data_IF_554016920474
#
_entry.id   IF_554016920474
#
_cell.length_a   1.000
_cell.length_b   1.000
_cell.length_c   1.000
_cell.angle_alpha   90.00
_cell.angle_beta   90.00
_cell.angle_gamma   90.00
#
_symmetry.space_group_name_H-M   'P 1'
#
loop_
_entity.id
_entity.type
_entity.pdbx_description
1 polymer ?
#
# COMPACT_ATOMS: atom_id res chain seq x y z
N UNK A 1 10.69 18.79 22.61
CA UNK A 1 11.99 17.57 22.46
C UNK A 1 12.56 17.17 23.74
N UNK A 2 13.00 17.93 24.89
CA UNK A 2 14.04 18.04 25.37
C UNK A 2 13.84 17.02 26.81
N UNK A 3 12.27 16.49 27.24
CA UNK A 3 11.80 15.71 27.79
C UNK A 3 12.12 14.26 27.48
N UNK A 4 11.59 14.17 25.84
CA UNK A 4 12.38 12.39 25.21
C UNK A 4 13.55 12.16 25.43
N UNK A 5 14.75 13.84 25.01
CA UNK A 5 15.71 13.65 24.90
C UNK A 5 16.85 13.52 26.45
N UNK A 6 16.16 13.89 27.27
CA UNK A 6 16.59 13.44 29.16
C UNK A 6 15.99 11.59 28.91
N UNK A 7 14.32 11.30 28.62
CA UNK A 7 14.61 9.61 28.88
C UNK A 7 15.06 8.82 27.92
N UNK A 8 15.79 9.56 26.74
CA UNK A 8 17.39 8.54 25.79
C UNK A 8 18.59 8.72 26.42
N UNK A 9 18.63 9.91 27.05
CA UNK A 9 20.35 10.08 27.62
C UNK A 9 20.44 8.95 29.28
N UNK A 10 19.09 8.78 29.88
CA UNK A 10 19.06 8.11 31.01
C UNK A 10 18.81 6.28 30.31
N UNK A 11 18.72 6.04 29.25
CA UNK A 11 19.02 4.84 28.96
C UNK A 11 17.49 3.73 29.22
N UNK A 12 16.57 4.37 28.94
CA UNK A 12 15.54 4.13 29.36
C UNK A 12 14.89 3.20 28.46
N UNK A 13 13.97 2.01 28.48
CA UNK A 13 13.33 1.72 27.38
C UNK A 13 12.26 2.28 26.93
N UNK A 14 12.83 2.45 25.67
CA UNK A 14 12.25 3.19 24.06
C UNK A 14 12.68 2.37 22.95
N UNK A 15 11.12 2.25 22.46
CA UNK A 15 10.75 1.56 20.49
C UNK A 15 10.85 2.64 19.79
N UNK A 16 11.54 3.19 19.13
CA UNK A 16 11.57 3.77 17.50
C UNK A 16 11.00 2.83 16.55
N UNK A 17 9.48 3.16 16.15
CA UNK A 17 8.98 2.68 14.97
C UNK A 17 8.98 3.60 14.02
N UNK A 18 9.44 3.31 12.62
CA UNK A 18 9.83 3.75 11.45
C UNK A 18 10.24 5.43 11.48
N UNK A 19 9.47 6.22 11.67
CA UNK A 19 9.72 8.10 11.76
C UNK A 19 10.45 7.88 13.13
N UNK A 20 9.97 6.82 14.01
CA UNK A 20 10.53 7.01 15.15
C UNK A 20 12.42 6.40 15.66
N UNK A 21 12.23 6.01 14.25
CA UNK A 21 13.68 5.39 14.16
C UNK A 21 14.82 6.65 13.44
N UNK A 22 13.68 6.86 12.51
CA UNK A 22 14.87 8.43 11.82
C UNK A 22 14.99 9.12 12.75
N UNK A 23 13.93 9.84 13.38
CA UNK A 23 14.53 10.73 14.34
C UNK A 23 15.45 10.63 15.60
N UNK A 24 15.66 9.32 15.86
CA UNK A 24 16.67 9.22 16.52
C UNK A 24 18.39 9.44 15.68
N UNK A 25 18.16 10.10 14.65
CA UNK A 25 19.43 10.32 13.85
C UNK A 25 19.70 11.94 13.88
N UNK A 26 20.65 12.45 13.08
CA UNK A 26 20.80 13.93 13.57
C UNK A 26 19.99 14.81 12.47
N UNK A 27 19.63 14.22 11.14
CA UNK A 27 19.48 14.80 9.67
C UNK A 27 18.74 13.80 9.12
N UNK A 28 17.58 14.46 8.27
CA UNK A 28 17.17 13.55 6.93
C UNK A 28 17.04 14.10 5.55
N UNK A 29 17.49 13.18 4.77
CA UNK A 29 17.20 14.07 3.14
C UNK A 29 16.35 14.75 2.92
N UNK A 30 15.38 13.87 3.49
CA UNK A 30 13.51 13.77 2.72
C UNK A 30 13.01 15.52 3.88
N UNK A 31 13.53 16.29 4.64
CA UNK A 31 13.72 17.36 5.56
C UNK A 31 14.52 18.35 5.91
N UNK A 32 16.10 18.23 5.21
CA UNK A 32 17.52 18.70 5.44
C UNK A 32 17.47 20.16 6.52
N UNK A 33 16.36 20.84 6.75
CA UNK A 33 15.64 21.72 7.78
C UNK A 33 15.27 21.62 9.01
N UNK A 34 15.20 20.12 8.98
CA UNK A 34 14.40 19.66 10.21
C UNK A 34 15.38 19.23 11.29
N UNK A 35 15.91 18.91 12.52
CA UNK A 35 16.66 18.87 13.14
C UNK A 35 16.43 17.01 13.80
N UNK A 36 17.16 16.46 13.60
CA UNK A 36 16.88 15.09 14.21
C UNK A 36 16.71 14.90 15.79
N UNK A 37 16.79 14.28 16.71
CA UNK A 37 16.85 13.96 18.15
C UNK A 37 18.53 13.91 18.40
N UNK A 38 19.47 13.49 17.19
CA UNK A 38 20.96 13.62 17.49
C UNK A 38 20.97 12.33 18.35
N UNK A 39 20.58 11.23 18.82
CA UNK A 39 20.79 10.40 19.82
C UNK A 39 21.70 9.47 19.12
N UNK A 40 21.85 8.82 17.84
CA UNK A 40 22.63 8.13 16.94
C UNK A 40 23.23 9.23 15.81
N UNK A 41 24.57 9.09 15.84
CA UNK A 41 24.96 9.71 14.64
C UNK A 41 25.05 8.92 13.35
N UNK A 42 24.67 9.74 12.06
CA UNK A 42 24.34 9.56 10.84
C UNK A 42 23.43 9.84 10.29
N UNK A 43 22.31 10.25 9.04
CA UNK A 43 21.78 10.24 8.36
C UNK A 43 20.67 9.49 7.87
N UNK A 44 19.52 10.04 7.53
CA UNK A 44 18.54 9.16 7.09
C UNK A 44 18.57 9.63 5.48
N UNK A 45 19.24 8.69 4.74
CA UNK A 45 18.78 9.05 3.08
C UNK A 45 17.78 8.23 2.69
N UNK A 46 18.03 9.00 1.16
CA UNK A 46 16.50 8.25 0.09
C UNK A 46 17.38 7.01 -0.16
N UNK A 47 16.21 5.87 -0.58
CA UNK A 47 16.69 5.11 -1.69
C UNK A 47 17.76 5.36 -2.95
N UNK A 48 18.73 5.13 -3.04
CA UNK A 48 19.12 5.28 -4.52
C UNK A 48 19.62 3.46 -4.80
N UNK A 49 18.20 3.26 -5.54
CA UNK A 49 18.60 1.74 -6.31
C UNK A 49 17.80 1.87 -7.76
N UNK A 50 17.32 0.96 -8.04
CA UNK A 50 16.98 0.62 -9.11
C UNK A 50 15.19 -0.41 -9.24
N UNK A 51 15.16 -0.48 -8.09
CA UNK A 51 14.23 -1.00 -7.73
C UNK A 51 13.11 0.05 -7.67
N UNK A 52 11.84 -0.23 -7.22
CA UNK A 52 10.75 1.24 -7.42
C UNK A 52 10.62 1.82 -5.54
N UNK A 53 10.75 2.68 -5.34
CA UNK A 53 10.64 3.71 -4.32
C UNK A 53 9.04 4.27 -4.48
N UNK A 54 8.69 4.31 -3.21
CA UNK A 54 9.09 3.47 -1.97
C UNK A 54 9.41 2.19 -1.92
N UNK A 55 10.11 1.40 -0.95
CA UNK A 55 10.03 0.52 -0.83
C UNK A 55 8.78 -0.15 0.23
N UNK A 56 7.85 -0.92 -0.42
CA UNK A 56 6.39 -1.11 0.17
C UNK A 56 6.71 -2.80 0.50
N UNK A 57 6.57 -2.97 1.37
CA UNK A 57 5.91 -4.89 1.41
C UNK A 57 6.34 -5.27 2.37
N UNK A 58 6.99 -6.74 2.65
CA UNK A 58 7.51 -7.89 3.40
C UNK A 58 8.61 -8.38 2.69
N UNK A 59 9.74 -7.90 3.94
CA UNK A 59 11.28 -8.08 3.66
C UNK A 59 11.45 -9.06 5.16
N UNK A 60 12.89 -9.96 4.56
CA UNK A 60 13.36 -10.22 5.75
C UNK A 60 14.39 -9.68 6.54
N UNK A 61 14.75 -10.21 7.61
CA UNK A 61 16.07 -9.27 8.75
C UNK A 61 17.22 -10.54 8.62
N UNK A 62 18.59 -9.69 8.03
CA UNK A 62 19.43 -9.91 8.72
C UNK A 62 19.74 -9.95 10.35
N UNK A 63 20.27 -10.90 10.66
CA UNK A 63 20.49 -10.11 12.73
C UNK A 63 21.71 -9.96 12.72
N UNK A 64 21.90 -8.93 12.80
CA UNK A 64 23.79 -8.84 13.26
C UNK A 64 24.22 -8.94 14.67
N UNK A 65 23.34 -8.83 15.85
CA UNK A 65 23.90 -9.13 17.26
C UNK A 65 22.09 -9.92 17.65
N UNK A 66 21.75 -10.38 18.83
CA UNK A 66 21.00 -11.04 19.66
C UNK A 66 20.17 -9.75 20.22
N UNK A 67 19.31 -9.86 20.66
CA UNK A 67 18.21 -8.99 21.16
C UNK A 67 16.91 -9.13 21.79
N UNK A 68 16.99 -8.95 22.76
CA UNK A 68 15.54 -9.77 23.35
C UNK A 68 14.01 -9.50 22.56
N UNK A 69 14.20 -8.08 21.92
CA UNK A 69 12.83 -8.46 20.85
C UNK A 69 12.48 -9.40 19.90
N UNK A 70 13.07 -9.85 19.71
CA UNK A 70 13.21 -11.14 19.25
C UNK A 70 13.26 -12.52 19.77
N UNK A 71 12.74 -12.47 20.92
CA UNK A 71 12.70 -13.53 21.68
C UNK A 71 11.22 -14.74 21.20
N UNK A 72 11.60 -15.86 20.36
CA UNK A 72 10.62 -16.78 19.70
C UNK A 72 10.51 -16.40 18.35
N UNK A 73 11.23 -15.65 17.87
CA UNK A 73 11.39 -15.80 16.39
C UNK A 73 12.09 -17.09 16.00
N UNK A 74 12.13 -17.34 14.76
CA UNK A 74 12.66 -18.00 14.23
C UNK A 74 14.09 -17.98 13.44
N UNK A 75 13.53 -16.29 12.42
CA UNK A 75 14.67 -15.82 11.90
C UNK A 75 14.46 -15.81 10.44
N UNK A 76 13.16 -16.82 9.60
CA UNK A 76 12.37 -16.77 8.95
C UNK A 76 11.57 -15.39 8.08
N UNK A 77 10.80 -14.83 9.33
CA UNK A 77 9.71 -14.57 9.17
C UNK A 77 10.13 -12.87 8.35
N UNK A 78 8.82 -12.61 8.09
CA UNK A 78 9.17 -10.70 7.47
C UNK A 78 8.01 -9.91 7.77
N UNK A 79 8.73 -8.78 7.79
CA UNK A 79 7.98 -7.74 8.79
C UNK A 79 8.01 -6.29 7.32
N UNK A 80 6.51 -5.53 7.60
CA UNK A 80 6.10 -4.77 7.07
C UNK A 80 7.08 -3.87 6.55
N UNK A 81 7.94 -2.61 5.38
CA UNK A 81 8.29 -1.88 5.78
C UNK A 81 7.39 -1.21 4.29
N UNK A 82 7.54 0.30 4.77
CA UNK A 82 6.73 1.24 4.22
C UNK A 82 7.55 2.72 3.88
N UNK A 83 8.78 2.57 3.54
CA UNK A 83 9.14 3.82 3.32
C UNK A 83 10.10 4.32 2.34
N UNK A 84 10.42 5.23 1.86
CA UNK A 84 11.54 6.02 1.05
C UNK A 84 13.07 6.16 1.64
N UNK A 85 12.83 6.47 2.53
CA UNK A 85 13.95 6.81 3.27
C UNK A 85 14.19 6.13 4.12
N UNK A 86 15.68 5.65 4.34
CA UNK A 86 16.43 5.13 5.47
C UNK A 86 17.66 5.71 5.77
N UNK A 87 17.99 4.57 7.40
CA UNK A 87 19.00 5.16 8.25
C UNK A 87 20.68 5.12 7.61
N UNK A 88 21.63 5.49 7.79
CA UNK A 88 23.01 5.54 7.83
C UNK A 88 23.64 5.63 8.96
N UNK A 89 23.84 4.61 9.93
CA UNK A 89 24.66 5.16 11.20
C UNK A 89 25.85 5.17 10.61
N UNK A 90 26.40 6.37 11.18
CA UNK A 90 28.11 6.13 11.48
C UNK A 90 28.52 4.92 12.20
N UNK A 91 27.82 4.40 13.17
CA UNK A 91 28.12 3.21 14.39
C UNK A 91 27.72 2.09 13.71
N UNK A 92 28.62 1.39 13.01
CA UNK A 92 27.78 0.03 12.22
C UNK A 92 27.52 -0.81 13.82
N UNK A 93 27.90 -0.76 14.73
CA UNK A 93 27.97 -1.50 16.25
C UNK A 93 26.46 -1.25 16.72
N UNK A 94 25.59 -0.27 15.81
CA UNK A 94 24.43 0.05 16.53
C UNK A 94 23.42 -0.68 15.95
N UNK A 95 23.74 -0.75 14.45
CA UNK A 95 22.71 -2.32 13.94
C UNK A 95 22.41 -3.49 14.65
N UNK A 96 21.00 -3.62 14.11
CA UNK A 96 20.15 -5.03 15.54
C UNK A 96 19.77 -5.60 14.02
N UNK A 97 19.20 -5.18 13.35
CA UNK A 97 19.13 -5.81 11.75
C UNK A 97 20.00 -4.88 10.24
N UNK A 98 19.82 -5.73 9.62
CA UNK A 98 20.12 -5.17 8.28
C UNK A 98 18.93 -6.11 7.09
N UNK A 99 18.41 -5.12 5.99
CA UNK A 99 17.51 -6.08 5.20
C UNK A 99 18.11 -5.33 3.65
N UNK A 100 18.23 -6.43 2.75
CA UNK A 100 18.05 -5.97 1.23
C UNK A 100 17.24 -5.62 0.59
N UNK A 101 17.27 -4.20 -0.24
CA UNK A 101 16.66 -3.50 -0.95
C UNK A 101 17.47 -2.86 -2.40
N UNK A 102 17.76 -3.65 -3.26
CA UNK A 102 18.99 -3.12 -4.15
C UNK A 102 20.73 -3.03 -3.41
N UNK A 103 20.20 -3.06 -2.26
CA UNK A 103 21.52 -2.83 -1.50
C UNK A 103 21.24 -3.29 0.03
N UNK A 104 22.11 -3.38 0.44
CA UNK A 104 21.86 -3.73 2.30
C UNK A 104 21.48 -2.33 3.13
N UNK A 105 20.50 -2.50 3.53
CA UNK A 105 20.37 -1.43 4.51
C UNK A 105 19.81 -1.57 6.01
N UNK A 106 19.95 -0.73 6.66
CA UNK A 106 19.54 -0.91 8.18
C UNK A 106 18.69 -0.76 8.52
N UNK A 107 17.75 -1.83 8.59
CA UNK A 107 16.11 -2.09 9.68
C UNK A 107 15.81 -2.25 10.68
N UNK A 108 16.88 -2.22 11.65
CA UNK A 108 16.17 -1.91 12.73
C UNK A 108 17.85 -1.57 13.59
N UNK A 109 17.81 -0.96 14.80
CA UNK A 109 19.28 -0.03 15.96
C UNK A 109 18.71 -0.66 17.23
N UNK A 110 20.16 -0.85 18.25
CA UNK A 110 20.06 -0.66 19.06
C UNK A 110 21.00 -0.50 19.49
N UNK A 111 21.15 0.17 20.87
CA UNK A 111 22.11 0.75 22.10
C UNK A 111 21.20 0.77 23.55
N UNK A 112 22.29 -0.10 24.11
CA UNK A 112 21.75 0.05 26.14
C UNK A 112 19.84 -0.59 25.58
N UNK A 113 18.98 0.28 26.24
CA UNK A 113 17.52 -0.30 26.33
C UNK A 113 16.75 0.45 25.06
N UNK A 114 17.69 1.37 24.55
CA UNK A 114 16.92 2.14 22.99
C UNK A 114 17.02 1.06 21.84
N UNK A 115 15.62 0.42 21.57
CA UNK A 115 15.49 0.09 20.24
C UNK A 115 14.82 0.97 19.36
N UNK A 116 15.32 0.26 17.94
CA UNK A 116 13.96 1.44 17.28
C UNK A 116 14.06 0.00 15.53
N UNK A 117 13.02 0.03 14.65
CA UNK A 117 12.80 -0.74 14.08
C UNK A 117 12.39 0.16 12.66
N UNK A 118 12.90 -0.11 11.74
CA UNK A 118 12.71 0.64 10.13
C UNK A 118 11.15 0.21 9.67
N UNK A 119 10.69 -0.98 9.88
CA UNK A 119 9.79 -1.52 9.75
C UNK A 119 8.36 -1.19 11.01
N UNK A 120 7.53 -1.92 10.06
CA UNK A 120 6.19 -1.60 11.56
C UNK A 120 5.55 -3.43 12.04
N UNK A 121 5.98 -3.28 13.24
CA UNK A 121 5.71 -4.32 13.88
C UNK A 121 4.11 -4.57 14.42
N UNK A 122 3.50 -3.52 14.46
CA UNK A 122 2.07 -3.53 14.01
C UNK A 122 1.69 -3.48 13.17
N UNK A 123 2.20 -3.74 12.32
CA UNK A 123 1.49 -3.77 10.60
C UNK A 123 2.40 -5.07 10.18
N UNK A 124 2.90 -5.58 10.58
CA UNK A 124 4.15 -7.33 10.40
C UNK A 124 3.18 -8.72 11.01
N UNK A 125 1.97 -8.56 10.98
CA UNK A 125 0.92 -9.94 11.70
C UNK A 125 1.65 -9.62 13.02
N UNK A 126 1.34 -11.58 13.34
CA UNK A 126 1.76 -12.40 14.80
C UNK A 126 3.29 -11.99 15.16
N UNK A 127 4.13 -11.77 13.95
CA UNK A 127 5.49 -11.54 14.07
C UNK A 127 6.25 -10.05 14.73
N UNK A 128 5.75 -9.56 13.95
CA UNK A 128 5.65 -8.03 14.25
C UNK A 128 4.80 -7.83 15.94
N UNK A 129 3.49 -8.53 16.55
CA UNK A 129 2.90 -8.24 17.61
C UNK A 129 3.98 -9.09 18.63
N UNK A 130 4.47 -9.99 18.14
CA UNK A 130 5.43 -10.51 19.12
C UNK A 130 6.63 -9.94 19.65
N UNK A 131 7.42 -9.06 18.61
CA UNK A 131 8.31 -7.78 18.67
C UNK A 131 7.90 -7.21 19.39
N UNK A 132 6.77 -6.31 19.87
CA UNK A 132 5.75 -5.80 20.64
C UNK A 132 5.96 -6.30 22.16
N UNK A 133 4.93 -7.34 21.86
CA UNK A 133 5.22 -8.35 23.18
C UNK A 133 6.55 -8.41 23.67
N UNK A 134 7.50 -8.65 23.08
CA UNK A 134 8.66 -8.57 24.14
C UNK A 134 9.47 -7.63 24.39
N UNK A 135 9.35 -6.46 23.22
CA UNK A 135 9.64 -5.25 24.35
C UNK A 135 8.52 -4.22 25.53
N UNK A 136 7.33 -4.78 25.32
CA UNK A 136 6.64 -4.80 26.64
C UNK A 136 6.94 -5.50 28.03
N UNK A 137 7.51 -6.83 27.49
CA UNK A 137 7.78 -7.50 29.05
C UNK A 137 9.30 -7.11 29.26
N UNK A 138 9.99 -6.91 28.43
CA UNK A 138 11.25 -5.70 29.19
C UNK A 138 12.08 -6.93 29.57
N UNK A 139 12.15 -8.08 28.92
CA UNK A 139 12.85 -9.35 29.31
C UNK A 139 14.74 -8.46 28.64
N UNK A 140 15.65 -9.06 29.85
CA UNK A 140 17.30 -9.03 29.48
C UNK A 140 17.96 -9.62 28.73
N UNK A 141 17.66 -10.75 28.75
CA UNK A 141 18.35 -12.29 27.94
C UNK A 141 18.08 -11.63 26.48
N UNK A 142 19.27 -11.58 25.90
CA UNK A 142 19.87 -11.65 24.96
C UNK A 142 19.71 -13.14 23.91
N UNK A 143 18.82 -12.62 22.49
CA UNK A 143 18.30 -13.75 22.13
C UNK A 143 18.21 -13.58 20.62
N UNK A 144 19.00 -15.15 19.87
CA UNK A 144 19.36 -14.19 18.00
C UNK A 144 18.79 -15.30 17.81
N UNK A 145 17.93 -15.39 16.44
CA UNK A 145 17.21 -16.61 15.94
C UNK A 145 18.16 -17.20 15.01
N UNK A 146 17.75 -18.91 15.36
CA UNK A 146 17.91 -20.00 14.89
C UNK A 146 19.18 -19.52 13.23
N UNK A 147 17.52 -19.04 12.63
CA UNK A 147 17.90 -19.02 11.02
C UNK A 147 18.48 -17.81 10.79
N UNK A 148 19.58 -17.82 10.41
CA UNK A 148 20.71 -16.13 9.69
C UNK A 148 20.42 -16.25 8.25
N UNK A 149 19.79 -15.36 7.41
CA UNK A 149 19.66 -15.08 5.94
C UNK A 149 20.80 -14.36 5.93
N UNK A 150 21.35 -15.25 4.66
CA UNK A 150 22.82 -14.51 3.87
C UNK A 150 22.26 -13.31 2.99
N UNK A 151 20.91 -13.56 2.51
CA UNK A 151 20.52 -12.40 1.68
C UNK A 151 18.22 -12.38 2.29
N UNK A 152 18.41 -11.44 2.28
CA UNK A 152 16.74 -10.91 2.21
C UNK A 152 16.10 -10.42 0.90
N UNK A 153 14.59 -10.92 0.86
CA UNK A 153 13.45 -10.84 -0.57
C UNK A 153 12.54 -10.06 -0.40
N UNK A 154 12.16 -8.98 -1.04
CA UNK A 154 11.11 -8.85 -0.91
C UNK A 154 9.96 -9.97 -1.29
N UNK A 155 9.15 -10.12 -0.27
CA UNK A 155 7.99 -11.07 -1.28
C UNK A 155 7.01 -10.12 -1.81
N UNK A 156 6.40 -10.67 -2.76
CA UNK A 156 5.23 -10.77 -3.97
C UNK A 156 4.08 -10.45 -2.72
N UNK A 157 3.12 -9.76 -2.98
CA UNK A 157 2.24 -9.19 -2.03
C UNK A 157 0.96 -9.35 -2.50
N UNK A 158 -0.15 -10.32 -1.78
CA UNK A 158 -1.47 -10.60 -1.83
C UNK A 158 -2.31 -9.93 -1.43
N UNK A 159 -2.78 -8.86 -1.71
CA UNK A 159 -3.90 -8.02 -1.87
C UNK A 159 -5.31 -8.60 -2.24
N UNK A 160 -5.73 -8.28 -1.13
CA UNK A 160 -7.36 -8.67 -0.64
C UNK A 160 -8.02 -7.38 -0.62
N UNK A 161 -9.14 -7.14 -1.56
CA UNK A 161 -10.17 -5.81 -1.78
C UNK A 161 -11.33 -6.11 -1.45
N UNK A 162 -12.12 -5.67 -0.90
CA UNK A 162 -13.73 -5.59 -0.81
C UNK A 162 -14.52 -4.66 -0.64
N UNK A 163 -15.31 -4.25 -2.07
CA UNK A 163 -16.21 -3.01 -1.78
C UNK A 163 -17.30 -2.73 -0.89
N UNK A 164 -17.34 -1.82 -0.38
CA UNK A 164 -18.14 -1.32 0.57
C UNK A 164 -19.41 -0.48 0.10
N UNK A 165 -20.59 -0.63 0.28
CA UNK A 165 -21.63 -0.54 0.01
C UNK A 165 -22.74 0.38 0.73
N UNK A 166 -23.47 1.21 0.20
CA UNK A 166 -25.12 1.76 1.58
C UNK A 166 -26.31 0.61 0.58
N UNK A 167 -26.99 -0.45 1.39
CA UNK A 167 -28.32 -0.95 1.32
C UNK A 167 -29.52 -0.41 0.99
N UNK A 168 -30.57 -0.44 0.56
CA UNK A 168 -31.91 0.58 0.36
C UNK A 168 -31.89 1.15 2.15
N UNK A 169 -31.44 0.18 3.01
CA UNK A 169 -31.73 0.38 4.86
C UNK A 169 -30.78 1.24 5.42
N UNK A 170 -29.39 2.01 4.63
CA UNK A 170 -28.74 2.10 5.08
C UNK A 170 -27.47 1.73 5.83
N UNK A 171 -27.83 0.46 5.37
CA UNK A 171 -26.19 -0.44 6.56
C UNK A 171 -25.16 -0.49 5.36
N UNK A 172 -23.71 -0.53 5.48
CA UNK A 172 -22.94 -0.99 5.19
C UNK A 172 -23.01 -2.56 4.76
N UNK A 173 -22.67 -2.30 3.45
CA UNK A 173 -22.70 -4.12 2.99
C UNK A 173 -21.79 -4.27 1.77
N UNK A 174 -20.90 -5.44 1.86
CA UNK A 174 -19.99 -6.24 1.04
C UNK A 174 -20.85 -6.77 -0.22
N UNK A 175 -20.39 -6.32 -1.12
CA UNK A 175 -21.07 -6.85 -2.99
C UNK A 175 -20.05 -7.98 -2.81
N UNK A 176 -21.19 -9.06 -3.67
CA UNK A 176 -20.41 -10.31 -3.67
C UNK A 176 -19.28 -9.97 -5.46
N UNK A 177 -18.93 -9.19 -5.56
CA UNK A 177 -18.24 -9.12 -6.70
C UNK A 177 -18.67 -8.58 -8.43
N UNK A 178 -20.53 -8.94 -8.30
CA UNK A 178 -21.25 -8.98 -9.25
C UNK A 178 -22.38 -8.48 -8.65
N UNK A 179 -23.08 -7.50 -10.13
CA UNK A 179 -24.61 -6.97 -10.05
C UNK A 179 -25.30 -8.06 -9.04
N UNK A 180 -25.75 -7.79 -7.97
CA UNK A 180 -27.16 -7.79 -7.71
C UNK A 180 -27.55 -7.66 -6.37
N UNK A 181 -28.47 -7.55 -5.78
CA UNK A 181 -29.35 -7.17 -4.69
C UNK A 181 -29.26 -7.66 -3.29
N UNK A 182 -28.99 -7.42 -2.19
CA UNK A 182 -28.39 -7.68 -1.15
C UNK A 182 -30.11 -7.22 -0.26
N UNK A 183 -30.93 -7.50 -0.04
CA UNK A 183 -32.26 -8.06 0.59
C UNK A 183 -31.49 -8.30 1.91
N UNK A 184 -31.16 -8.06 3.21
CA UNK A 184 -31.47 -8.87 4.37
C UNK A 184 -32.41 -7.93 5.56
N UNK A 185 -33.42 -8.53 5.96
CA UNK A 185 -34.45 -7.57 7.09
C UNK A 185 -33.72 -7.37 8.70
N UNK A 186 -33.38 -6.28 9.21
CA UNK A 186 -33.37 -6.28 10.38
C UNK A 186 -32.92 -4.81 10.71
N UNK A 187 -33.50 -4.45 11.86
CA UNK A 187 -32.76 -2.99 12.61
C UNK A 187 -31.10 -2.72 12.86
N UNK A 188 -30.91 -1.57 12.90
CA UNK A 188 -29.09 -1.10 13.46
C UNK A 188 -28.07 -1.78 12.23
N UNK A 189 -27.35 -0.11 11.45
CA UNK A 189 -26.70 -0.16 10.31
C UNK A 189 -25.79 -1.51 10.95
N UNK A 190 -25.61 -2.53 10.81
CA UNK A 190 -24.71 -3.52 10.26
C UNK A 190 -23.26 -3.42 9.93
N UNK A 191 -22.69 -2.45 10.32
CA UNK A 191 -21.07 -2.52 10.38
C UNK A 191 -20.46 -3.59 10.35
N UNK A 192 -21.20 -4.93 10.92
CA UNK A 192 -19.83 -5.97 11.28
C UNK A 192 -19.52 -7.01 9.85
N UNK A 193 -20.48 -6.39 9.11
CA UNK A 193 -20.20 -7.34 7.85
C UNK A 193 -18.16 -7.09 7.08
N UNK A 194 -18.57 -5.70 6.49
CA UNK A 194 -16.59 -5.75 6.14
C UNK A 194 -16.11 -5.93 7.14
N UNK A 195 -15.94 -5.41 8.54
CA UNK A 195 -15.05 -5.69 9.42
C UNK A 195 -14.79 -7.49 9.51
N UNK A 196 -15.90 -8.06 9.64
CA UNK A 196 -15.25 -9.93 9.50
C UNK A 196 -14.97 -9.84 8.53
N UNK A 197 -15.13 -9.83 7.57
CA UNK A 197 -14.68 -9.93 6.37
C UNK A 197 -13.35 -9.43 6.38
N UNK A 198 -13.15 -8.27 6.88
CA UNK A 198 -11.32 -7.95 6.42
C UNK A 198 -10.39 -8.64 7.95
N UNK A 199 -11.16 -9.16 9.32
CA UNK A 199 -10.66 -10.30 9.50
C UNK A 199 -10.69 -11.64 8.80
N UNK A 200 -11.14 -11.94 8.22
CA UNK A 200 -11.27 -13.36 7.53
C UNK A 200 -10.17 -13.49 6.92
N UNK A 201 -10.30 -11.88 5.72
CA UNK A 201 -8.69 -11.99 5.24
C UNK A 201 -7.50 -11.82 5.72
N UNK A 202 -7.40 -11.09 6.56
CA UNK A 202 -5.99 -11.42 7.57
C UNK A 202 -5.68 -12.88 7.84
N UNK A 203 -6.80 -13.52 8.71
CA UNK A 203 -6.58 -14.58 9.33
C UNK A 203 -6.49 -15.39 7.81
N UNK A 204 -6.80 -15.82 6.82
CA UNK A 204 -6.44 -16.24 5.62
C UNK A 204 -5.11 -15.89 5.19
N UNK A 205 -4.29 -14.81 5.49
CA UNK A 205 -2.79 -14.97 4.96
C UNK A 205 -3.05 -13.52 4.23
N UNK A 206 -3.88 -12.73 3.71
CA UNK A 206 -3.64 -11.22 3.06
C UNK A 206 -2.54 -10.34 3.57
N UNK A 207 -2.06 -10.08 2.56
CA UNK A 207 -0.68 -9.20 3.05
C UNK A 207 -1.14 -7.75 3.13
N UNK A 208 -2.33 -7.22 2.56
CA UNK A 208 -3.07 -5.81 2.82
C UNK A 208 -4.20 -5.89 2.72
N UNK A 209 -4.92 -5.12 3.34
CA UNK A 209 -6.64 -5.05 2.46
C UNK A 209 -7.23 -3.66 2.27
N UNK A 210 -7.79 -3.92 0.89
CA UNK A 210 -7.83 -2.93 0.34
C UNK A 210 -10.16 -2.50 0.59
N UNK A 211 -10.21 -1.62 0.73
CA UNK A 211 -11.73 -0.58 1.42
C UNK A 211 -12.03 -0.11 -0.15
N UNK A 212 -12.81 -0.36 -0.78
CA UNK A 212 -13.32 0.25 -1.94
C UNK A 212 -14.60 1.43 -1.59
N UNK A 213 -14.47 2.22 -1.00
CA UNK A 213 -15.83 3.39 -0.61
C UNK A 213 -16.61 3.31 -1.62
N UNK A 214 -17.73 2.81 -1.97
CA UNK A 214 -18.74 3.44 -3.10
C UNK A 214 -20.04 4.24 -2.55
N UNK A 215 -20.06 4.38 -1.27
CA UNK A 215 -21.03 4.49 -0.07
C UNK A 215 -21.04 6.44 -0.65
N UNK A 216 -22.56 6.42 -1.17
CA UNK A 216 -22.66 8.28 -1.30
C UNK A 216 -23.44 8.88 -0.15
N UNK A 217 -22.19 9.38 0.73
CA UNK A 217 -21.91 10.02 1.75
C UNK A 217 -21.77 11.45 1.54
N UNK A 218 -22.31 12.00 0.44
CA UNK A 218 -21.42 13.49 -0.15
C UNK A 218 -22.04 14.71 1.25
N UNK A 219 -23.02 14.50 1.76
CA UNK A 219 -23.61 15.56 2.52
C UNK A 219 -23.72 15.41 4.49
N UNK A 220 -22.55 14.26 4.66
CA UNK A 220 -22.60 14.15 5.84
C UNK A 220 -21.21 14.73 6.48
N UNK A 221 -21.14 15.04 7.75
CA UNK A 221 -20.08 16.04 8.60
C UNK A 221 -19.22 14.77 8.68
N UNK A 222 -17.96 14.82 8.44
CA UNK A 222 -16.86 13.75 8.37
C UNK A 222 -16.38 12.99 9.33
N UNK A 223 -16.84 13.22 10.44
CA UNK A 223 -16.80 12.66 11.81
C UNK A 223 -17.50 11.32 11.94
N UNK A 224 -18.79 11.65 10.81
CA UNK A 224 -20.04 10.97 11.13
C UNK A 224 -19.97 9.65 9.58
N UNK A 225 -18.50 9.80 8.95
CA UNK A 225 -19.07 8.84 8.05
C UNK A 225 -18.96 7.44 8.45
N UNK A 226 -19.66 6.59 8.34
CA UNK A 226 -19.25 5.22 8.80
C UNK A 226 -18.12 4.39 8.22
N UNK A 227 -18.12 4.95 7.22
CA UNK A 227 -16.21 3.96 7.04
C UNK A 227 -15.23 4.27 7.93
N UNK A 228 -15.32 5.41 8.43
CA UNK A 228 -14.04 5.63 9.61
C UNK A 228 -14.63 4.57 10.81
N UNK A 229 -15.60 4.19 11.17
CA UNK A 229 -16.22 3.77 12.32
C UNK A 229 -15.92 2.05 11.81
N UNK A 230 -15.96 1.72 10.53
CA UNK A 230 -15.22 0.67 10.33
C UNK A 230 -14.22 -0.10 10.26
N UNK A 231 -13.11 1.38 9.71
CA UNK A 231 -11.85 1.21 10.27
C UNK A 231 -11.30 0.80 11.37
N UNK A 232 -11.82 1.79 12.40
CA UNK A 232 -11.61 1.68 13.55
C UNK A 232 -12.00 0.36 14.36
N UNK A 233 -12.98 -0.42 13.71
CA UNK A 233 -13.20 -1.68 14.25
C UNK A 233 -12.08 -2.50 13.73
N UNK A 234 -11.87 -2.26 12.31
CA UNK A 234 -10.78 -3.57 11.78
C UNK A 234 -9.46 -3.30 12.43
N UNK A 235 -8.99 -1.93 12.79
CA UNK A 235 -8.18 -1.91 13.31
C UNK A 235 -7.69 -2.19 14.64
N UNK A 236 -8.36 -2.85 15.40
CA UNK A 236 -8.56 -3.63 16.36
C UNK A 236 -8.26 -5.38 16.65
N UNK A 237 -8.35 -5.99 15.04
CA UNK A 237 -8.25 -7.06 14.92
C UNK A 237 -7.04 -7.26 13.61
N UNK A 238 -7.17 -6.42 12.86
CA UNK A 238 -6.43 -7.04 11.67
C UNK A 238 -4.91 -6.11 11.94
N UNK A 239 -3.41 -6.74 11.55
CA UNK A 239 -2.12 -6.03 11.89
C UNK A 239 -1.49 -6.07 10.90
N UNK A 240 -2.02 -5.94 9.63
CA UNK A 240 -1.76 -5.72 7.79
C UNK A 240 -1.57 -4.48 7.64
N UNK A 241 -1.55 -3.85 6.74
CA UNK A 241 -2.11 -2.46 5.90
C UNK A 241 -3.46 -2.32 5.50
N UNK A 242 -3.65 -1.26 5.70
CA UNK A 242 -5.57 -1.49 5.67
C UNK A 242 -5.20 0.20 4.62
N UNK A 243 -5.63 -0.22 3.56
CA UNK A 243 -5.89 0.59 2.41
C UNK A 243 -7.37 1.19 2.32
N UNK A 244 -7.70 2.25 1.67
CA UNK A 244 -9.22 3.29 1.59
C UNK A 244 -9.65 3.64 0.67
N UNK A 245 -9.73 2.91 -0.43
CA UNK A 245 -10.74 4.17 -1.78
C UNK A 245 -11.81 4.96 -1.72
N UNK A 246 -12.08 5.81 -2.58
CA UNK A 246 -13.03 6.22 -2.48
C UNK A 246 -13.68 7.72 -1.35
N UNK A 247 -13.94 8.75 -2.18
CA UNK A 247 -14.08 10.14 -1.11
C UNK A 247 -13.41 10.89 -0.75
N UNK A 248 -11.64 10.53 -0.80
CA UNK A 248 -10.56 11.16 -0.64
C UNK A 248 -10.64 12.62 -1.39
N UNK A 249 -11.71 13.55 -1.14
CA UNK A 249 -11.42 14.65 -1.88
C UNK A 249 -11.41 15.74 -0.94
N UNK A 250 -11.92 17.15 -1.59
CA UNK A 250 -12.18 18.46 -1.13
C UNK A 250 -14.36 17.89 -0.88
N UNK A 251 -14.85 18.12 -0.38
CA UNK A 251 -16.30 18.65 0.21
C UNK A 251 -16.58 19.64 0.91
N UNK A 252 -18.09 19.65 0.63
CA UNK A 252 -18.64 20.86 2.24
C UNK A 252 -19.93 20.18 2.35
N UNK A 253 -19.95 20.19 4.19
CA UNK A 253 -21.13 19.24 4.78
C UNK A 253 -22.52 20.05 4.51
N UNK A 254 -23.30 19.20 5.11
CA UNK A 254 -24.79 19.89 5.02
C UNK A 254 -24.91 21.15 5.93
N UNK A 255 -23.91 21.27 7.15
CA UNK A 255 -23.94 22.73 7.83
C UNK A 255 -22.70 23.13 7.20
N UNK A 256 -22.46 23.34 5.98
CA UNK A 256 -21.34 24.37 5.45
C UNK A 256 -20.15 24.01 5.74
N UNK A 257 -19.63 23.77 6.96
CA UNK A 257 -18.62 22.84 6.44
C UNK A 257 -17.51 22.24 5.52
N UNK A 258 -16.45 23.09 4.92
CA UNK A 258 -15.91 22.57 4.22
C UNK A 258 -14.33 22.10 4.68
N UNK A 259 -14.48 20.78 3.97
CA UNK A 259 -13.12 19.74 4.59
C UNK A 259 -12.11 19.60 3.10
N UNK A 260 -11.28 20.04 3.28
CA UNK A 260 -9.90 19.68 2.07
C UNK A 260 -9.54 18.13 1.90
N UNK A 261 -9.34 17.77 1.22
CA UNK A 261 -8.59 16.41 1.01
C UNK A 261 -7.84 16.04 1.74
N UNK A 262 -6.41 16.75 1.95
CA UNK A 262 -5.87 16.83 3.43
C UNK A 262 -7.23 16.45 5.03
N UNK A 263 -7.33 16.52 4.90
CA UNK A 263 -7.83 16.26 6.68
C UNK A 263 -8.82 15.31 6.55
N UNK A 264 -9.61 14.89 5.41
CA UNK A 264 -10.34 13.87 5.01
C UNK A 264 -9.43 12.59 5.14
N UNK A 265 -8.24 13.22 4.32
CA UNK A 265 -7.57 11.54 4.39
C UNK A 265 -6.35 11.63 6.00
N UNK A 266 -6.18 12.75 6.67
CA UNK A 266 -6.02 12.13 8.20
C UNK A 266 -7.01 12.05 9.08
N UNK A 267 -8.14 11.77 8.64
CA UNK A 267 -9.10 11.78 9.83
C UNK A 267 -9.60 9.95 9.31
N UNK A 268 -9.47 9.63 8.07
CA UNK A 268 -8.94 8.06 7.33
C UNK A 268 -7.98 7.65 8.09
N UNK A 269 -6.48 8.83 8.45
CA UNK A 269 -5.34 8.04 8.42
C UNK A 269 -5.71 7.51 10.28
N UNK A 270 -5.93 8.55 10.94
CA UNK A 270 -6.72 8.50 12.35
C UNK A 270 -7.97 7.37 12.64
N UNK A 271 -8.29 6.79 11.89
CA UNK A 271 -9.24 5.62 11.37
C UNK A 271 -8.67 4.34 11.37
N UNK A 272 -7.45 4.25 11.44
CA UNK A 272 -6.80 3.21 11.35
C UNK A 272 -6.36 2.94 9.63
N UNK A 273 -6.78 3.70 8.65
CA UNK A 273 -6.46 3.45 7.15
C UNK A 273 -4.82 3.79 7.19
N UNK A 274 -3.41 2.98 6.54
CA UNK A 274 -2.27 3.23 6.44
C UNK A 274 -2.27 4.17 4.88
N UNK A 275 -3.05 3.83 4.22
CA UNK A 275 -3.06 4.54 2.42
C UNK A 275 -4.17 4.89 2.48
N UNK A 276 -4.14 5.96 0.90
CA UNK A 276 -5.57 6.53 0.88
C UNK A 276 -5.13 5.83 -0.72
N UNK A 277 -6.18 5.79 -1.43
CA UNK A 277 -6.40 5.71 -3.07
C UNK A 277 -7.49 6.84 -3.78
N UNK A 278 -7.12 7.03 -4.57
CA UNK A 278 -7.36 8.51 -4.85
C UNK A 278 -7.51 8.06 -6.56
N UNK A 279 -8.87 7.84 -7.25
CA UNK A 279 -9.54 7.25 -7.99
C UNK A 279 -9.45 8.49 -9.52
N UNK A 280 -10.84 8.54 -9.71
CA UNK A 280 -11.31 9.79 -10.42
C UNK A 280 -11.06 10.84 -10.84
N UNK A 281 -10.18 11.56 -9.45
CA UNK A 281 -10.04 12.55 -8.83
C UNK A 281 -8.51 12.96 -9.71
N UNK A 282 -7.61 11.61 -9.42
CA UNK A 282 -6.36 11.79 -9.87
C UNK A 282 -6.59 12.08 -11.62
N UNK A 283 -6.98 11.62 -12.35
CA UNK A 283 -7.30 11.93 -13.78
C UNK A 283 -7.36 13.04 -14.02
N UNK A 284 -8.86 13.66 -13.30
CA UNK A 284 -8.87 15.46 -13.53
C UNK A 284 -8.05 16.66 -13.45
N UNK A 285 -6.98 16.22 -11.94
CA UNK A 285 -5.56 16.45 -11.82
C UNK A 285 -4.59 16.60 -12.76
N UNK A 286 -4.59 15.44 -13.53
CA UNK A 286 -3.35 14.71 -14.57
C UNK A 286 -3.90 15.71 -15.66
N UNK A 287 -4.93 16.11 -16.06
CA UNK A 287 -5.69 16.65 -16.78
C UNK A 287 -5.53 18.20 -16.67
N UNK A 288 -5.28 19.08 -15.70
CA UNK A 288 -5.23 20.17 -15.16
C UNK A 288 -3.60 20.80 -15.42
N UNK A 289 -2.76 19.50 -14.57
CA UNK A 289 -1.72 19.33 -14.69
C UNK A 289 -0.79 19.80 -16.45
N UNK A 290 -1.51 18.65 -17.43
CA UNK A 290 -1.19 18.85 -18.61
C UNK A 290 -1.78 20.07 -19.09
N UNK A 291 -2.41 20.63 -19.12
CA UNK A 291 -3.15 21.90 -19.91
C UNK A 291 -2.56 22.76 -19.51
N UNK A 292 -2.13 23.51 -17.89
CA UNK A 292 -2.04 24.48 -16.96
C UNK A 292 -0.51 24.53 -16.77
N UNK A 293 -0.28 23.42 -16.07
CA UNK A 293 1.37 23.12 -15.51
C UNK A 293 1.43 23.40 -14.46
N UNK A 294 0.33 23.81 -13.67
CA UNK A 294 -0.22 23.78 -12.03
C UNK A 294 -0.05 22.65 -11.18
N UNK A 295 1.35 22.95 -10.86
CA UNK A 295 1.38 21.95 -9.24
C UNK A 295 1.33 22.40 -8.12
N UNK A 296 1.00 21.96 -7.11
CA UNK A 296 1.50 22.48 -5.70
C UNK A 296 0.37 22.21 -4.64
N UNK A 297 -1.22 21.93 -5.35
CA UNK A 297 -2.60 22.33 -4.10
C UNK A 297 -3.72 20.50 -4.88
N UNK A 298 -3.33 19.72 -5.60
CA UNK A 298 -3.50 18.92 -5.20
C UNK A 298 -3.96 17.73 -4.38
N UNK A 299 -4.72 16.99 -4.15
CA UNK A 299 -5.16 16.43 -3.32
C UNK A 299 -3.53 14.72 -3.12
N UNK A 300 -3.31 14.66 -4.06
CA UNK A 300 -1.72 13.51 -4.34
C UNK A 300 -0.88 14.84 -3.67
N UNK A 301 -0.47 15.62 -3.93
CA UNK A 301 0.88 16.47 -3.72
C UNK A 301 0.55 17.12 -2.38
N UNK A 302 -0.93 17.33 -1.86
CA UNK A 302 -0.93 17.73 -0.33
C UNK A 302 -0.63 16.56 0.62
N UNK A 303 -1.14 15.64 0.37
CA UNK A 303 -1.46 14.25 0.69
C UNK A 303 -0.23 14.05 1.06
N UNK A 304 0.39 13.45 0.01
CA UNK A 304 2.31 13.15 0.21
C UNK A 304 2.91 13.70 0.63
N UNK A 305 2.96 14.83 0.69
CA UNK A 305 4.00 16.49 1.33
C UNK A 305 3.70 16.08 3.05
N UNK A 306 2.40 15.88 3.39
CA UNK A 306 2.54 15.67 4.88
C UNK A 306 2.73 14.14 5.12
N UNK A 307 2.20 12.74 4.26
CA UNK A 307 2.53 12.00 5.17
C UNK A 307 3.32 10.94 4.39
N UNK A 308 4.21 11.25 3.22
CA UNK A 308 4.60 10.71 2.62
C UNK A 308 4.13 10.59 1.34
N UNK A 309 5.10 9.96 0.36
CA UNK A 309 4.87 9.45 -1.27
C UNK A 309 3.83 7.90 -0.76
N UNK A 310 3.93 7.05 0.12
CA UNK A 310 3.79 6.03 0.60
C UNK A 310 2.33 5.91 0.97
N UNK A 311 1.75 7.03 1.31
CA UNK A 311 0.40 7.15 2.23
C UNK A 311 -0.42 7.12 1.13
N UNK A 312 -0.44 7.51 -0.09
CA UNK A 312 -0.98 7.72 -1.79
C UNK A 312 -0.89 6.61 -2.96
N UNK A 313 -1.82 5.94 -3.01
CA UNK A 313 -2.27 5.55 -3.98
C UNK A 313 -2.36 5.40 -5.16
N UNK A 314 -2.56 5.43 -6.37
CA UNK A 314 -3.04 6.19 -7.30
C UNK A 314 -4.70 4.92 -7.75
N UNK A 315 -5.63 5.03 -8.10
CA UNK A 315 -6.63 4.13 -8.91
C UNK A 315 -6.49 4.52 -9.94
N UNK A 316 -5.72 3.73 -11.45
CA UNK A 316 -6.50 3.84 -12.70
C UNK A 316 -7.15 3.12 -13.22
N UNK A 317 -8.12 3.28 -13.97
CA UNK A 317 -9.24 2.34 -14.72
C UNK A 317 -8.81 2.49 -16.18
N UNK A 318 -8.26 1.99 -16.96
CA UNK A 318 -7.73 2.06 -18.29
C UNK A 318 -8.32 0.63 -18.75
N UNK A 319 -9.13 1.02 -20.41
CA UNK A 319 -9.24 0.03 -20.85
C UNK A 319 -8.63 0.28 -22.69
N UNK A 320 -8.39 -0.88 -23.17
CA UNK A 320 -7.88 -0.84 -24.25
C UNK A 320 -8.44 -0.70 -25.22
N UNK A 321 -8.15 0.56 -26.44
CA UNK A 321 -7.99 1.08 -27.56
C UNK A 321 -7.11 0.84 -28.59
N UNK A 322 -7.41 0.21 -29.26
CA UNK A 322 -6.88 -0.06 -30.99
C UNK A 322 -6.26 0.74 -32.07
N UNK A 323 -4.97 1.08 -32.33
CA UNK A 323 -5.10 1.95 -33.51
C UNK A 323 -4.00 1.17 -34.58
N UNK A 324 -4.44 1.97 -35.71
CA UNK A 324 -3.37 1.11 -37.07
C UNK A 324 -2.10 1.55 -36.99
N UNK A 325 -1.43 2.40 -36.06
CA UNK A 325 0.00 2.96 -35.80
C UNK A 325 0.04 3.52 -34.76
N UNK A 326 1.39 3.89 -34.53
CA UNK A 326 1.55 4.72 -33.34
C UNK A 326 1.25 6.03 -33.17
N UNK A 327 1.77 6.55 -34.61
CA UNK A 327 1.00 8.05 -34.70
C UNK A 327 -0.22 8.44 -35.14
N UNK A 328 -0.99 7.41 -35.01
CA UNK A 328 -3.10 7.43 -35.38
C UNK A 328 -3.28 8.17 -34.06
N UNK A 329 -2.98 8.17 -33.23
CA UNK A 329 -3.53 8.65 -31.64
C UNK A 329 -2.00 9.89 -31.51
N UNK A 330 -2.49 10.83 -30.24
CA UNK A 330 -1.15 11.29 -29.66
C UNK A 330 -1.16 11.32 -28.31
N UNK A 331 -1.76 9.86 -28.25
CA UNK A 331 -1.64 9.28 -27.07
C UNK A 331 -0.15 8.05 -26.95
N UNK A 332 0.28 7.54 -25.99
CA UNK A 332 1.37 6.61 -25.99
C UNK A 332 0.77 5.42 -26.52
N UNK A 333 1.23 4.65 -27.04
CA UNK A 333 0.89 3.46 -27.81
C UNK A 333 1.96 2.13 -27.21
N UNK A 334 1.39 1.30 -27.38
CA UNK A 334 2.49 -0.26 -27.31
C UNK A 334 1.65 -0.73 -28.74
N UNK A 335 3.19 -1.53 -28.60
CA UNK A 335 2.46 -3.16 -29.95
C UNK A 335 2.25 -4.13 -29.22
N UNK A 336 1.19 -4.54 -29.43
CA UNK A 336 0.26 -5.98 -29.01
C UNK A 336 -0.10 -6.85 -29.39
N UNK A 337 0.27 -7.84 -28.68
CA UNK A 337 0.29 -9.46 -29.21
C UNK A 337 -0.57 -9.90 -29.66
N UNK A 338 -1.96 -8.72 -29.01
CA UNK A 338 -3.69 -9.25 -29.15
C UNK A 338 -3.93 -8.38 -30.31
N UNK A 339 -4.37 -8.94 -31.73
CA UNK A 339 -4.97 -7.87 -32.70
C UNK A 339 -6.40 -7.40 -32.76
N UNK A 340 -6.31 -5.82 -33.04
CA UNK A 340 -7.49 -5.30 -33.43
C UNK A 340 -8.59 -6.20 -33.71
N UNK A 341 -9.88 -5.15 -33.77
CA UNK A 341 -10.98 -5.76 -35.18
C UNK A 341 -10.56 -6.61 -36.36
N UNK A 342 -10.41 -4.91 -36.50
CA UNK A 342 -9.52 -4.78 -38.24
C UNK A 342 -7.96 -5.25 -38.28
N UNK A 343 -7.48 -5.82 -37.32
CA UNK A 343 -6.06 -6.57 -37.75
C UNK A 343 -4.93 -4.91 -37.14
N UNK A 344 -5.29 -4.23 -36.43
CA UNK A 344 -4.55 -3.39 -35.51
C UNK A 344 -3.49 -4.05 -34.64
N UNK A 345 -2.40 -3.47 -34.75
CA UNK A 345 -1.15 -4.09 -34.07
C UNK A 345 -0.42 -3.54 -32.77
N UNK A 346 -1.16 -2.08 -32.29
CA UNK A 346 -1.01 -0.88 -31.93
C UNK A 346 -2.36 -0.77 -30.57
N UNK A 347 -2.10 -0.64 -29.98
CA UNK A 347 -2.98 0.04 -28.67
C UNK A 347 -2.51 1.18 -27.63
N UNK A 348 -3.25 2.26 -27.18
CA UNK A 348 -3.46 2.41 -26.09
C UNK A 348 -4.54 2.04 -24.99
N UNK A 349 -3.98 2.74 -23.73
CA UNK A 349 -5.02 2.20 -23.04
C UNK A 349 -5.72 3.32 -22.21
N UNK A 350 -6.84 3.83 -22.74
CA UNK A 350 -7.98 5.13 -22.55
C UNK A 350 -8.36 5.21 -20.99
N UNK A 351 -7.49 6.35 -20.03
CA UNK A 351 -8.27 6.08 -18.89
C UNK A 351 -10.12 6.42 -18.32
N UNK A 352 -10.16 6.07 -17.62
CA UNK A 352 -11.76 6.02 -17.08
C UNK A 352 -12.03 7.37 -15.82
N UNK A 353 -13.13 7.73 -15.67
CA UNK A 353 -13.91 8.26 -14.61
C UNK A 353 -14.84 7.60 -13.88
N UNK A 354 -15.39 8.13 -13.41
CA UNK A 354 -17.02 7.85 -12.50
C UNK A 354 -17.44 6.27 -12.61
N UNK A 355 -16.20 5.36 -12.18
CA UNK A 355 -15.67 4.10 -11.85
C UNK A 355 -16.11 3.44 -13.19
N UNK A 356 -15.35 4.04 -14.33
CA UNK A 356 -15.30 2.99 -15.53
C UNK A 356 -16.61 3.63 -16.81
N UNK A 357 -17.32 4.37 -16.31
CA UNK A 357 -18.30 5.26 -17.09
C UNK A 357 -18.01 6.10 -17.88
N UNK A 358 -17.07 7.12 -18.08
CA UNK A 358 -16.54 8.23 -18.40
C UNK A 358 -15.00 7.51 -19.18
N UNK A 359 -14.53 7.79 -20.83
CA UNK A 359 -13.39 7.61 -21.09
C UNK A 359 -12.91 9.20 -21.11
N UNK A 360 -11.53 9.37 -20.88
CA UNK A 360 -10.99 10.76 -21.21
C UNK A 360 -9.78 10.64 -21.64
N UNK A 361 -9.43 11.90 -22.14
CA UNK A 361 -8.31 12.05 -23.35
C UNK A 361 -6.80 12.11 -22.79
N UNK A 362 -6.83 10.80 -21.99
CA UNK A 362 -5.16 10.44 -21.20
C UNK A 362 -5.65 8.89 -21.54
N UNK A 363 -3.94 8.98 -21.19
CA UNK A 363 -3.71 7.68 -21.38
C UNK A 363 -2.84 6.83 -20.27
N UNK A 364 -2.69 5.47 -19.83
CA UNK A 364 -2.67 4.86 -18.72
C UNK A 364 -1.32 5.10 -18.42
N UNK A 365 -0.13 5.48 -19.45
CA UNK A 365 0.74 5.58 -18.93
C UNK A 365 1.12 7.07 -18.84
N UNK A 366 0.89 7.85 -19.38
CA UNK A 366 1.01 9.40 -19.56
C UNK A 366 0.36 9.26 -17.89
N UNK A 367 -1.04 8.97 -17.20
CA UNK A 367 -1.29 9.26 -16.18
C UNK A 367 -0.30 8.44 -15.13
N UNK A 368 0.05 7.84 -15.27
CA UNK A 368 0.98 7.12 -14.48
C UNK A 368 2.46 7.74 -14.15
N UNK A 369 2.76 8.76 -15.05
CA UNK A 369 3.83 9.50 -15.06
C UNK A 369 3.65 10.75 -14.17
N UNK A 370 2.34 11.14 -14.83
CA UNK A 370 1.96 12.80 -13.98
C UNK A 370 1.61 12.18 -12.43
N UNK A 371 1.67 11.01 -12.15
CA UNK A 371 0.71 11.00 -10.59
C UNK A 371 1.90 10.95 -9.79
N UNK A 372 2.83 10.07 -10.22
CA UNK A 372 4.14 9.82 -9.83
C UNK A 372 4.75 10.87 -9.56
N UNK A 373 5.06 12.28 -10.28
CA UNK A 373 5.48 13.29 -10.35
C UNK A 373 5.08 14.26 -8.95
N UNK A 374 3.83 14.46 -9.44
CA UNK A 374 2.68 15.17 -7.91
C UNK A 374 2.65 14.41 -6.52
N UNK A 375 3.83 13.14 -6.59
CA UNK A 375 3.61 12.41 -5.20
C UNK A 375 3.06 11.17 -5.20
N UNK A 376 2.24 10.78 -5.97
CA UNK A 376 2.17 8.87 -5.68
C UNK A 376 3.29 8.14 -5.61
N UNK A 377 3.18 7.46 -4.51
CA UNK A 377 3.60 6.22 -3.68
C UNK A 377 3.80 4.68 -4.14
N UNK A 378 2.20 4.70 -5.01
CA UNK A 378 2.07 2.79 -5.09
C UNK A 378 0.61 3.36 -6.10
N UNK A 379 0.84 2.51 -7.80
CA UNK A 379 -0.40 2.46 -8.34
C UNK A 379 -1.01 1.30 -8.51
N UNK A 380 -2.40 1.66 -8.29
CA UNK A 380 -3.40 0.67 -8.09
C UNK A 380 -3.87 0.13 -9.58
N UNK A 381 -3.25 -0.66 -10.49
CA UNK A 381 -3.65 -0.85 -11.99
C UNK A 381 -4.45 -1.63 -12.09
N UNK A 382 -6.10 -0.76 -12.08
CA UNK A 382 -7.00 -1.80 -13.10
C UNK A 382 -7.13 -2.35 -13.95
N UNK A 383 -7.59 -3.15 -14.65
CA UNK A 383 -8.20 -3.38 -16.33
C UNK A 383 -9.73 -2.96 -16.44
N UNK A 384 -10.43 -2.38 -17.21
CA UNK A 384 -11.91 -2.09 -17.36
C UNK A 384 -11.99 -4.24 -17.92
N UNK A 385 -11.09 -3.48 -19.04
CA UNK A 385 -11.66 -5.84 -19.98
C UNK A 385 -11.17 -6.80 -19.36
N UNK A 386 -10.72 -6.58 -18.30
CA UNK A 386 -10.34 -8.17 -17.22
C UNK A 386 -11.00 -7.75 -16.37
N UNK A 387 -11.91 -6.94 -16.10
CA UNK A 387 -12.74 -7.66 -14.64
C UNK A 387 -13.48 -8.02 -14.89
N UNK A 388 -13.61 -8.68 -13.86
CA UNK A 388 -14.97 -10.08 -13.53
C UNK A 388 -14.68 -11.01 -14.96
N UNK A 389 -13.91 -10.81 -15.70
CA UNK A 389 -13.66 -11.77 -16.77
C UNK A 389 -12.71 -13.09 -16.31
N UNK A 390 -12.36 -13.26 -15.05
CA UNK A 390 -11.41 -14.68 -14.69
C UNK A 390 -10.03 -14.88 -15.06
N UNK A 391 -10.35 -14.25 -16.34
CA UNK A 391 -9.14 -14.66 -17.20
C UNK A 391 -7.68 -14.15 -17.49
N UNK A 392 -7.50 -13.49 -16.03
CA UNK A 392 -5.92 -13.40 -15.78
C UNK A 392 -5.60 -11.49 -15.87
N UNK A 393 -4.81 -11.05 -15.82
CA UNK A 393 -4.47 -10.15 -15.17
C UNK A 393 -3.64 -9.46 -16.83
N UNK A 394 -4.17 -8.30 -17.45
CA UNK A 394 -3.48 -7.43 -18.71
C UNK A 394 -1.93 -7.40 -18.62
N UNK A 395 -1.54 -8.19 -18.99
CA UNK A 395 0.39 -8.40 -18.61
C UNK A 395 0.84 -7.00 -19.98
N UNK A 396 0.51 -6.84 -20.82
CA UNK A 396 0.50 -5.98 -21.74
C UNK A 396 0.28 -4.56 -20.85
N UNK A 397 -0.09 -4.00 -20.67
CA UNK A 397 -0.92 -3.17 -19.78
C UNK A 397 0.29 -3.06 -18.43
N UNK A 398 0.25 -4.35 -17.16
CA UNK A 398 1.21 -3.68 -16.39
C UNK A 398 2.68 -3.27 -16.77
N UNK A 399 2.96 -4.28 -17.81
CA UNK A 399 4.24 -4.10 -18.28
C UNK A 399 4.44 -2.40 -18.95
N UNK A 400 3.68 -2.33 -19.10
CA UNK A 400 3.67 -0.78 -20.14
C UNK A 400 3.87 0.38 -19.37
N UNK A 401 2.82 0.36 -17.97
CA UNK A 401 3.21 1.27 -16.95
C UNK A 401 4.39 0.97 -15.84
N UNK A 402 4.41 -0.24 -15.46
CA UNK A 402 5.82 -0.83 -14.43
C UNK A 402 7.42 -0.29 -15.70
N UNK A 403 7.55 -0.06 -16.39
CA UNK A 403 8.30 0.22 -17.25
C UNK A 403 8.84 2.30 -17.91
N UNK A 404 7.09 2.76 -17.35
CA UNK A 404 6.85 4.21 -17.24
C UNK A 404 7.13 4.42 -16.19
N UNK A 405 7.15 4.04 -14.55
CA UNK A 405 7.29 4.60 -13.54
C UNK A 405 8.51 4.09 -12.91
N UNK A 406 8.92 4.31 -11.60
CA UNK A 406 9.71 4.09 -10.54
C UNK A 406 9.40 3.58 -9.52
N UNK A 407 7.49 3.77 -9.35
CA UNK A 407 6.70 3.62 -7.91
C UNK A 407 6.27 2.18 -7.98
N UNK A 408 5.82 0.98 -7.42
CA UNK A 408 5.50 -0.11 -7.07
C UNK A 408 3.86 -0.15 -7.65
N UNK A 409 3.58 -0.96 -8.43
CA UNK A 409 2.97 -1.49 -9.22
C UNK A 409 1.48 -2.62 -8.58
N UNK A 410 0.42 -2.10 -8.19
CA UNK A 410 -0.50 -3.38 -7.81
C UNK A 410 -1.07 -4.09 -9.36
N UNK A 411 -0.82 -4.95 -9.75
CA UNK A 411 -2.02 -5.92 -10.69
C UNK A 411 -3.12 -6.22 -9.90
N UNK A 412 -4.25 -5.58 -10.46
CA UNK A 412 -5.40 -5.56 -10.64
C UNK A 412 -5.95 -6.36 -11.29
N UNK A 413 -7.98 -7.13 -11.43
CA UNK A 413 -8.23 -7.46 -12.25
C UNK A 413 -8.52 -8.27 -13.53
N UNK A 414 -8.77 -9.01 -13.00
CA UNK A 414 -9.05 -10.50 -13.73
C UNK A 414 -8.45 -11.90 -13.55
N UNK A 415 -7.97 -11.66 -12.01
CA UNK A 415 -7.27 -13.14 -11.27
C UNK A 415 -8.85 -13.76 -11.13
N UNK A 416 -8.38 -15.02 -11.39
CA UNK A 416 -9.44 -16.01 -11.34
C UNK A 416 -8.84 -17.75 -10.45
N UNK A 417 -7.79 -17.43 -10.84
CA UNK A 417 -6.79 -18.60 -10.22
C UNK A 417 -5.25 -18.26 -9.39
N UNK A 418 -4.89 -19.42 -8.84
CA UNK A 418 -3.53 -18.79 -8.63
C UNK A 418 -2.61 -18.77 -9.55
N UNK A 419 -2.47 -19.35 -10.50
CA UNK A 419 -1.47 -19.57 -11.84
C UNK A 419 -1.64 -18.13 -12.80
N UNK A 420 -2.69 -17.08 -11.87
CA UNK A 420 -2.99 -15.83 -12.61
C UNK A 420 -1.58 -14.93 -11.91
N UNK A 421 -1.81 -14.95 -10.60
CA UNK A 421 -1.17 -14.35 -9.47
C UNK A 421 0.68 -15.26 -9.74
N UNK A 422 0.86 -16.71 -10.72
CA UNK A 422 1.97 -17.02 -11.01
C UNK A 422 2.36 -16.57 -12.45
N UNK A 423 1.52 -16.20 -13.21
CA UNK A 423 1.53 -15.43 -14.42
C UNK A 423 2.28 -14.50 -14.74
N UNK A 424 1.46 -13.48 -13.74
CA UNK A 424 1.52 -11.72 -13.39
C UNK A 424 3.05 -11.89 -12.64
N UNK A 425 3.57 -12.38 -11.75
CA UNK A 425 4.57 -12.15 -11.30
C UNK A 425 5.84 -12.78 -11.64
N UNK A 426 5.54 -13.66 -13.12
CA UNK A 426 7.02 -14.40 -13.44
C UNK A 426 7.03 -13.13 -14.92
N UNK A 427 5.72 -12.78 -15.40
CA UNK A 427 5.93 -11.75 -16.68
C UNK A 427 5.91 -10.87 -16.62
N UNK A 428 6.12 -9.77 -15.18
CA UNK A 428 6.26 -8.41 -14.84
C UNK A 428 7.18 -8.24 -14.21
N UNK A 429 6.98 -7.27 -13.35
CA UNK A 429 8.05 -6.60 -11.94
C UNK A 429 7.17 -6.52 -11.18
N UNK A 430 5.34 -6.79 -11.71
CA UNK A 430 4.55 -6.00 -10.14
C UNK A 430 5.13 -6.69 -9.33
N UNK A 431 4.65 -5.73 -8.14
CA UNK A 431 5.08 -6.57 -6.64
C UNK A 431 3.87 -6.64 -5.71
N UNK A 432 2.80 -6.62 -6.20
CA UNK A 432 1.57 -6.91 -5.44
C UNK A 432 0.66 -7.55 -6.94
N UNK A 433 -0.54 -8.11 -6.59
CA UNK A 433 -1.80 -8.56 -7.39
C UNK A 433 -2.56 -8.88 -6.25
N UNK A 434 -3.79 -7.56 -6.17
CA UNK A 434 -4.98 -8.18 -5.79
C UNK A 434 -6.10 -8.58 -6.73
N UNK A 435 -7.21 -9.18 -5.62
CA UNK A 435 -7.91 -9.68 -6.44
C UNK A 435 -8.96 -9.50 -5.10
N UNK A 436 -10.57 -9.59 -5.48
CA UNK A 436 -11.52 -9.44 -5.08
C UNK A 436 -12.49 -10.50 -4.68
N UNK A 437 -13.31 -10.78 -5.82
CA UNK A 437 -14.18 -11.71 -5.96
C UNK A 437 -13.83 -13.36 -5.46
N UNK A 438 -12.93 -13.57 -6.33
CA UNK A 438 -12.43 -15.12 -5.87
C UNK A 438 -12.34 -15.23 -4.55
N UNK A 439 -11.53 -14.49 -3.55
CA UNK A 439 -11.54 -14.21 -2.41
C UNK A 439 -12.61 -14.42 -1.73
N UNK A 440 -13.66 -13.57 -2.15
CA UNK A 440 -14.78 -13.19 -0.91
C UNK A 440 -16.00 -13.99 -1.34
N UNK A 441 -15.92 -14.66 -2.70
CA UNK A 441 -16.59 -15.93 -3.34
C UNK A 441 -16.04 -17.47 -2.72
N UNK A 442 -14.92 -17.50 -1.87
CA UNK A 442 -13.83 -18.61 -1.72
C UNK A 442 -13.99 -19.43 -2.53
N UNK A 443 -14.08 -19.23 -3.84
CA UNK A 443 -13.13 -20.16 -4.77
C UNK A 443 -11.82 -20.36 -5.28
N UNK A 444 -11.31 -19.39 -4.49
CA UNK A 444 -9.96 -19.94 -4.18
C UNK A 444 -8.98 -19.02 -3.32
N UNK A 445 -8.41 -19.62 -2.23
CA UNK A 445 -8.16 -18.99 -1.12
C UNK A 445 -6.70 -17.94 -1.10
N UNK A 446 -6.90 -17.49 -0.50
CA UNK A 446 -5.72 -16.65 -0.06
C UNK A 446 -4.05 -17.41 0.13
N UNK A 447 -4.23 -18.50 0.95
CA UNK A 447 -3.37 -19.52 1.47
C UNK A 447 -3.33 -20.45 0.17
N UNK A 448 -4.15 -21.29 -0.45
CA UNK A 448 -3.83 -21.43 -2.02
C UNK A 448 -2.52 -20.78 -3.17
N UNK A 449 -3.25 -19.99 -3.38
CA UNK A 449 -2.53 -19.19 -4.23
C UNK A 449 -0.50 -18.52 -3.37
N UNK A 450 -0.69 -18.54 -2.38
CA UNK A 450 0.25 -18.29 -1.65
C UNK A 450 1.42 -19.73 -1.65
N UNK A 451 0.67 -20.80 -1.40
CA UNK A 451 1.44 -21.97 -1.30
C UNK A 451 1.41 -22.16 -3.17
N UNK A 452 0.99 -22.29 -4.04
CA UNK A 452 0.85 -22.30 -5.29
C UNK A 452 2.20 -21.19 -5.89
N UNK A 453 2.62 -19.98 -5.06
CA UNK A 453 3.42 -19.19 -5.31
C UNK A 453 4.76 -19.82 -5.00
N UNK A 454 4.62 -19.84 -3.91
CA UNK A 454 6.12 -20.73 -3.07
C UNK A 454 6.61 -21.74 -3.99
N UNK A 455 5.73 -22.42 -4.18
CA UNK A 455 5.84 -24.11 -4.62
C UNK A 455 6.49 -23.58 -5.95
N UNK A 456 6.45 -22.79 -6.91
CA UNK A 456 7.01 -22.27 -7.90
C UNK A 456 8.32 -21.31 -7.99
N UNK A 457 8.45 -21.00 -6.74
CA UNK A 457 9.63 -20.19 -6.71
C UNK A 457 9.43 -18.90 -6.33
N UNK A 458 8.61 -18.71 -6.29
CA UNK A 458 8.07 -16.81 -5.93
C UNK A 458 7.83 -16.80 -4.10
N UNK A 459 8.50 -15.61 -3.76
CA UNK A 459 8.97 -15.67 -2.72
C UNK A 459 7.30 -14.58 -1.72
N UNK A 460 7.17 -15.59 -0.92
CA UNK A 460 5.50 -14.91 -0.62
C UNK A 460 5.87 -15.06 1.23
N UNK A 461 4.82 -14.10 1.92
CA UNK A 461 4.95 -13.85 3.45
C UNK A 461 3.64 -15.16 3.86
N UNK A 462 4.14 -16.32 4.90
CA UNK A 462 3.26 -17.52 5.36
C UNK A 462 2.81 -16.24 6.53
#
# INVERSE_FOLDING_TARGET
LEPLKRYLLEDRPFLGICLGLQALFEESEEAPDVPGLAIFKGKVRHFNTALSVPHIGWNGLKFKKGSPIFNGLNGQEKFYFVHSYHVVPEEEAIALTTTDYGYEFTSSVQRGAICATQFHPEKSGKSGLKVLENFIKGETSSYRPEVQLSETKLAKRIVACLDVRTNDQGDLVVTKGDQYDVREKGEVRNLGKPVELARRYYEEGADEITFLNITGFRDFPLKDLPMLEVLRRTSKEVFVPLTIGGGIRDYTDSNGRHYSALEVASEYFRSGADKISIGSDAVLICEKVIAEGAKGDSSIETISRVYGNQAVVVSIDPRRVYVESPGATPHTTIETAIPGPNGERYCWYQCTIKGGREGREIDAITLAKVVQDLGAGEILLNCIDRDGTNMGFDIELISAVEQAVDIPVIASSGAGSPAHFLEVFSATQAEAALAAGIFHRKEVSIQEVKTFLSQNGIEVRY
#
